data_IF_598226537866
#
_entry.id   IF_598226537866
#
_cell.length_a   1.000
_cell.length_b   1.000
_cell.length_c   1.000
_cell.angle_alpha   90.00
_cell.angle_beta   90.00
_cell.angle_gamma   90.00
#
_symmetry.space_group_name_H-M   'P 1'
#
loop_
_entity.id
_entity.type
_entity.pdbx_description
1 polymer ?
#
# COMPACT_ATOMS: atom_id res chain seq x y z
N UNK A 1 -51.48 35.47 -28.02
CA UNK A 1 -52.91 36.04 -26.94
C UNK A 1 -53.60 34.78 -26.14
N UNK A 2 -53.58 35.20 -25.04
CA UNK A 2 -54.84 34.35 -24.41
C UNK A 2 -54.18 33.53 -23.73
N UNK A 3 -54.39 32.94 -22.43
CA UNK A 3 -54.78 33.77 -20.91
C UNK A 3 -54.47 32.58 -19.84
N UNK A 4 -54.48 32.98 -18.73
CA UNK A 4 -54.24 32.20 -17.23
C UNK A 4 -54.00 31.55 -16.95
N UNK A 5 -53.18 30.81 -16.15
CA UNK A 5 -53.15 29.25 -15.80
C UNK A 5 -52.38 29.65 -13.74
N UNK A 6 -53.20 29.12 -13.03
CA UNK A 6 -52.52 28.47 -11.78
C UNK A 6 -51.28 28.44 -11.51
N UNK A 7 -50.67 29.11 -10.30
CA UNK A 7 -49.29 28.74 -9.58
C UNK A 7 -49.83 28.35 -8.26
N UNK A 8 -49.24 27.43 -7.40
CA UNK A 8 -49.25 26.69 -5.57
C UNK A 8 -47.79 27.64 -5.57
N UNK A 9 -47.87 27.93 -4.55
CA UNK A 9 -46.43 28.37 -3.76
C UNK A 9 -45.92 27.48 -2.55
N UNK A 10 -45.26 27.01 -2.38
CA UNK A 10 -44.20 26.49 -1.26
C UNK A 10 -43.60 26.97 0.28
N UNK A 11 -44.45 26.66 1.43
CA UNK A 11 -43.88 26.77 2.46
C UNK A 11 -42.67 26.97 2.94
N UNK A 12 -41.55 28.08 3.38
CA UNK A 12 -40.42 27.57 3.32
C UNK A 12 -40.76 27.76 5.48
N UNK A 13 -40.00 26.93 6.27
CA UNK A 13 -40.10 27.37 7.48
C UNK A 13 -38.45 27.74 8.06
N UNK A 14 -38.48 28.72 8.05
CA UNK A 14 -37.45 30.02 9.22
C UNK A 14 -37.68 29.19 10.36
N UNK A 15 -36.32 28.91 11.18
CA UNK A 15 -36.54 28.92 12.43
C UNK A 15 -35.77 29.80 12.91
N UNK A 16 -36.87 30.44 14.05
CA UNK A 16 -36.77 31.68 14.95
C UNK A 16 -36.06 31.09 16.07
N UNK A 17 -34.71 31.74 15.97
CA UNK A 17 -34.35 31.39 17.39
C UNK A 17 -34.78 32.47 18.81
N UNK A 18 -35.23 31.97 19.56
CA UNK A 18 -35.89 32.62 20.48
C UNK A 18 -35.12 33.33 21.59
N UNK A 19 -34.62 34.78 21.46
CA UNK A 19 -33.93 35.05 22.63
C UNK A 19 -34.97 35.44 24.54
N UNK A 20 -34.36 34.42 25.24
CA UNK A 20 -34.62 34.37 26.72
C UNK A 20 -33.68 34.91 27.34
N UNK A 21 -34.04 36.03 28.21
CA UNK A 21 -33.13 36.68 29.17
C UNK A 21 -32.62 36.17 30.50
N UNK A 22 -31.07 36.47 30.64
CA UNK A 22 -30.44 35.97 31.72
C UNK A 22 -31.63 36.75 32.51
N UNK A 23 -31.57 36.18 33.81
CA UNK A 23 -31.46 36.99 35.35
C UNK A 23 -29.68 36.99 36.21
N UNK A 24 -29.75 38.35 36.90
CA UNK A 24 -28.01 38.51 37.00
C UNK A 24 -27.58 37.66 38.45
N UNK A 25 -26.40 37.10 38.19
CA UNK A 25 -25.60 36.66 38.88
C UNK A 25 -25.73 37.35 40.84
N UNK A 26 -25.87 35.85 41.00
CA UNK A 26 -25.07 35.72 42.45
C UNK A 26 -24.34 34.83 42.78
N UNK A 27 -23.49 34.96 43.65
CA UNK A 27 -22.07 34.67 43.34
C UNK A 27 -21.81 32.91 43.51
N UNK A 28 -20.94 32.02 42.70
CA UNK A 28 -20.49 30.84 43.03
C UNK A 28 -18.70 31.08 42.25
N UNK A 29 -17.87 31.07 43.10
CA UNK A 29 -16.48 30.76 42.82
C UNK A 29 -16.49 29.86 42.16
N UNK A 30 -15.59 29.66 40.77
CA UNK A 30 -15.66 28.36 40.24
C UNK A 30 -13.83 28.35 40.37
N UNK A 31 -13.11 27.57 40.92
CA UNK A 31 -11.78 27.02 41.32
C UNK A 31 -11.91 26.38 40.44
N UNK A 32 -10.64 26.62 39.59
CA UNK A 32 -10.18 25.68 38.41
C UNK A 32 -9.81 24.08 38.99
N UNK A 33 -10.46 23.38 39.06
CA UNK A 33 -9.47 22.07 39.32
C UNK A 33 -10.01 21.36 37.99
N UNK A 34 -8.48 21.08 37.36
CA UNK A 34 -8.28 19.79 36.02
C UNK A 34 -9.81 19.26 35.95
N UNK A 35 -9.51 19.32 34.79
CA UNK A 35 -10.14 18.09 33.39
C UNK A 35 -8.89 16.87 33.66
N UNK A 36 -9.34 15.91 33.33
CA UNK A 36 -8.55 14.65 33.26
C UNK A 36 -8.19 14.36 31.69
N UNK A 37 -6.84 15.28 31.84
CA UNK A 37 -6.11 15.29 30.98
C UNK A 37 -6.16 13.68 29.93
N UNK A 38 -6.77 13.55 28.27
CA UNK A 38 -6.46 12.81 27.91
C UNK A 38 -4.84 12.67 27.96
N UNK A 39 -4.31 11.94 28.77
CA UNK A 39 -3.27 11.16 29.13
C UNK A 39 -2.24 11.09 27.63
N UNK A 40 -1.31 12.04 27.43
CA UNK A 40 -0.07 11.77 26.48
C UNK A 40 0.36 11.14 27.07
N UNK A 41 0.59 9.76 25.97
CA UNK A 41 1.62 8.79 25.90
C UNK A 41 2.63 10.04 26.23
N UNK A 42 3.96 9.75 27.19
CA UNK A 42 5.09 10.08 27.34
C UNK A 42 5.63 10.01 26.29
N UNK A 43 6.17 11.32 25.56
CA UNK A 43 7.24 11.09 24.46
C UNK A 43 8.18 10.56 24.55
N UNK A 44 8.36 9.85 23.45
CA UNK A 44 9.21 8.44 23.91
C UNK A 44 11.33 8.96 24.00
N UNK A 45 11.14 8.47 25.13
CA UNK A 45 12.49 9.02 25.85
C UNK A 45 13.91 8.90 24.68
N UNK A 46 13.67 8.09 23.47
CA UNK A 46 14.25 8.05 22.41
C UNK A 46 13.77 8.27 21.23
N UNK A 47 14.30 8.67 19.93
CA UNK A 47 13.69 8.90 18.80
C UNK A 47 13.87 7.59 18.52
N UNK A 48 11.93 7.17 17.40
CA UNK A 48 11.88 5.48 17.09
C UNK A 48 13.13 5.68 16.23
N UNK A 49 13.66 4.43 16.33
CA UNK A 49 14.92 3.96 14.93
C UNK A 49 14.28 3.07 13.70
N UNK A 50 14.27 3.89 12.32
CA UNK A 50 13.87 3.20 11.53
C UNK A 50 15.05 2.42 9.90
N UNK A 51 14.67 1.58 10.05
CA UNK A 51 15.23 0.60 8.58
C UNK A 51 14.23 1.32 7.46
N UNK A 52 14.76 1.65 6.33
CA UNK A 52 14.60 1.98 4.95
C UNK A 52 15.15 0.87 4.05
N UNK A 53 14.43 -0.12 4.04
CA UNK A 53 14.74 -1.24 2.85
C UNK A 53 14.38 -0.63 0.99
N UNK A 54 15.57 -0.51 0.40
CA UNK A 54 15.34 0.07 -1.05
C UNK A 54 15.17 1.93 -0.90
N UNK A 55 15.42 2.19 -0.46
CA UNK A 55 15.95 3.85 0.20
C UNK A 55 16.05 4.53 -0.78
N UNK A 56 16.70 4.09 -1.92
CA UNK A 56 16.76 5.41 -3.56
C UNK A 56 15.86 4.97 -4.27
N UNK A 57 14.66 4.13 -3.83
CA UNK A 57 13.18 4.05 -4.73
C UNK A 57 12.28 4.71 -4.72
N UNK A 58 11.14 4.83 -5.08
CA UNK A 58 10.55 6.19 -4.71
C UNK A 58 10.10 6.14 -3.34
N UNK A 59 9.04 4.54 -2.95
CA UNK A 59 9.01 4.54 -1.81
C UNK A 59 9.98 5.06 -0.34
N UNK A 60 11.27 4.45 -1.12
CA UNK A 60 12.62 5.49 0.33
C UNK A 60 12.19 6.45 0.22
N UNK A 61 12.48 7.04 -1.14
CA UNK A 61 13.25 8.70 -1.37
C UNK A 61 11.93 9.27 -0.49
N UNK A 62 10.82 9.18 -0.76
CA UNK A 62 9.72 9.84 0.08
C UNK A 62 9.49 9.46 1.60
N UNK A 63 9.67 8.46 2.00
CA UNK A 63 9.97 7.71 3.46
C UNK A 63 10.75 9.01 4.18
N UNK A 64 12.23 9.22 3.79
CA UNK A 64 13.20 9.89 3.72
C UNK A 64 12.44 11.11 4.14
N UNK A 65 11.92 11.81 3.07
CA UNK A 65 11.31 13.30 2.75
C UNK A 65 10.24 13.23 3.84
N UNK A 66 9.16 12.85 4.41
CA UNK A 66 8.52 12.64 5.36
C UNK A 66 9.30 12.85 6.56
N UNK A 67 10.08 11.88 7.09
CA UNK A 67 11.06 11.58 8.36
C UNK A 67 11.94 13.27 8.19
N UNK A 68 12.46 13.41 7.13
CA UNK A 68 13.04 15.06 7.27
C UNK A 68 11.74 16.11 7.67
N UNK A 69 11.16 16.14 6.68
CA UNK A 69 9.83 17.17 7.22
C UNK A 69 9.27 17.03 8.88
N UNK A 70 9.07 16.07 9.29
CA UNK A 70 8.87 15.43 10.61
C UNK A 70 9.51 15.92 11.74
N UNK A 71 10.48 15.63 11.54
CA UNK A 71 11.81 16.10 12.37
C UNK A 71 12.45 17.57 12.31
N UNK A 72 11.84 18.20 10.93
CA UNK A 72 12.00 19.51 11.36
C UNK A 72 10.86 20.00 11.71
N UNK A 73 10.29 19.79 12.24
CA UNK A 73 9.03 20.27 12.70
C UNK A 73 8.98 20.18 14.13
N UNK A 74 9.57 19.57 14.72
CA UNK A 74 9.69 19.13 16.56
C UNK A 74 10.92 19.82 17.06
N UNK A 75 10.55 19.96 18.20
CA UNK A 75 11.97 20.07 19.33
C UNK A 75 13.01 19.05 19.28
N UNK A 76 12.86 18.18 19.39
CA UNK A 76 13.34 16.96 18.68
C UNK A 76 13.09 15.85 18.15
N UNK A 77 14.39 15.51 17.54
CA UNK A 77 13.49 14.55 16.26
C UNK A 77 12.99 12.81 16.53
N UNK A 78 11.75 13.12 16.16
CA UNK A 78 11.01 11.92 16.27
C UNK A 78 11.35 10.15 15.96
N UNK A 79 12.07 10.66 14.91
CA UNK A 79 12.70 9.54 14.23
C UNK A 79 13.99 9.37 13.82
N UNK A 80 14.89 8.23 14.34
CA UNK A 80 16.26 8.41 13.53
C UNK A 80 16.12 6.89 12.54
N UNK A 81 17.11 7.59 11.42
CA UNK A 81 17.63 6.63 10.22
C UNK A 81 18.94 5.58 10.64
N UNK A 82 18.56 4.12 10.84
CA UNK A 82 19.45 3.46 11.59
C UNK A 82 19.95 3.05 10.54
N UNK A 83 19.04 2.39 9.55
CA UNK A 83 19.63 1.55 8.07
C UNK A 83 19.33 1.93 7.17
N UNK A 84 20.06 1.95 5.82
CA UNK A 84 19.15 2.20 4.53
C UNK A 84 19.95 1.45 3.23
N UNK A 85 18.92 0.75 2.27
CA UNK A 85 19.66 -0.72 1.44
C UNK A 85 19.39 0.50 0.46
N UNK A 86 20.05 -0.46 -1.17
CA UNK A 86 19.99 -0.18 -2.14
C UNK A 86 20.42 -0.91 -3.09
N UNK A 87 19.91 -1.16 -4.05
CA UNK A 87 20.31 -2.24 -5.15
C UNK A 87 21.73 -1.44 -5.83
N UNK A 88 21.71 -0.92 -6.81
CA UNK A 88 23.20 -0.30 -7.32
C UNK A 88 22.90 1.04 -7.28
N UNK A 89 22.68 2.05 -6.55
CA UNK A 89 22.59 3.35 -6.94
C UNK A 89 23.50 3.96 -5.48
N UNK A 90 24.63 3.62 -6.00
CA UNK A 90 26.00 4.01 -5.14
C UNK A 90 26.07 5.73 -4.72
N UNK A 91 25.58 6.28 -5.68
CA UNK A 91 25.82 8.08 -5.58
C UNK A 91 24.34 8.21 -4.58
N UNK A 92 23.45 8.01 -5.22
CA UNK A 92 21.95 7.91 -4.02
C UNK A 92 22.50 7.66 -2.80
N UNK A 93 22.36 6.57 -2.84
CA UNK A 93 23.07 6.14 -1.05
C UNK A 93 23.67 6.40 -0.15
N UNK A 94 24.97 7.27 -1.36
CA UNK A 94 26.30 7.76 -0.61
C UNK A 94 25.32 9.21 -0.10
N UNK A 95 24.60 10.24 -0.50
CA UNK A 95 24.00 11.20 -0.29
C UNK A 95 22.98 10.97 0.79
N UNK A 96 22.17 10.17 1.07
CA UNK A 96 21.22 9.79 1.67
C UNK A 96 22.15 9.35 3.02
N UNK A 97 22.91 8.44 3.19
CA UNK A 97 23.80 8.36 4.37
C UNK A 97 24.72 9.42 4.62
N UNK A 98 25.25 10.44 3.84
CA UNK A 98 25.68 12.11 4.21
C UNK A 98 24.64 12.37 4.97
N UNK A 99 23.52 12.58 4.85
CA UNK A 99 22.10 13.33 5.28
C UNK A 99 21.52 12.96 6.62
N UNK A 100 21.41 11.54 6.89
CA UNK A 100 20.98 10.62 7.76
C UNK A 100 21.42 9.90 8.41
N UNK A 101 23.23 9.95 8.58
CA UNK A 101 24.20 9.12 9.42
C UNK A 101 23.88 7.86 9.81
N UNK A 102 23.29 6.68 9.10
CA UNK A 102 22.57 5.57 9.55
C UNK A 102 23.80 4.86 10.01
N UNK A 103 23.53 3.70 10.96
CA UNK A 103 24.82 2.95 11.54
C UNK A 103 24.75 1.92 10.45
N UNK A 104 23.89 1.20 9.21
CA UNK A 104 24.44 0.52 8.24
C UNK A 104 24.18 0.57 7.26
N UNK A 105 24.76 0.54 6.41
CA UNK A 105 24.17 0.01 4.68
C UNK A 105 24.27 -0.98 4.68
N UNK A 106 23.22 -1.13 3.60
CA UNK A 106 23.79 -2.47 2.56
C UNK A 106 23.79 -2.07 0.67
N UNK A 107 24.22 -2.50 -0.15
CA UNK A 107 24.20 -2.30 -1.40
C UNK A 107 24.29 -3.61 -2.37
N UNK A 108 23.57 -4.21 -3.18
CA UNK A 108 23.82 -5.13 -3.42
C UNK A 108 24.80 -5.25 -4.60
N UNK A 109 24.96 -4.46 -5.50
CA UNK A 109 25.97 -3.87 -5.93
C UNK A 109 26.58 -2.98 -6.27
N UNK A 110 28.24 -3.26 -5.99
CA UNK A 110 28.71 -1.63 -5.90
C UNK A 110 29.52 -1.14 -4.66
N UNK A 111 29.65 -2.44 -3.63
CA UNK A 111 29.88 -2.09 -2.08
C UNK A 111 31.87 -1.81 -1.99
N UNK A 112 32.33 -2.10 -2.89
CA UNK A 112 33.79 -1.74 -2.83
C UNK A 112 33.95 0.13 -2.81
N UNK A 113 33.14 0.68 -3.90
CA UNK A 113 32.79 1.60 -4.53
C UNK A 113 32.37 2.84 -3.45
N UNK A 114 31.40 2.22 -3.23
CA UNK A 114 30.60 2.65 -1.71
C UNK A 114 31.49 2.98 -0.44
N UNK A 115 32.24 1.72 -0.19
CA UNK A 115 33.06 2.53 0.64
C UNK A 115 34.29 3.11 0.78
N UNK A 116 33.92 4.07 -0.56
CA UNK A 116 35.26 5.13 -0.93
C UNK A 116 34.71 6.25 -1.03
N UNK A 117 33.26 5.85 -0.88
CA UNK A 117 32.69 7.42 -0.70
C UNK A 117 31.52 7.91 0.40
N UNK A 118 31.34 6.49 1.27
CA UNK A 118 31.07 7.05 2.35
C UNK A 118 32.00 7.27 3.28
N UNK A 119 31.98 7.71 4.94
CA UNK A 119 32.78 8.19 6.03
C UNK A 119 32.70 6.63 6.62
N UNK A 120 34.09 6.23 7.30
CA UNK A 120 34.52 5.20 8.08
C UNK A 120 33.42 4.90 8.92
N UNK A 121 32.80 5.75 9.79
CA UNK A 121 31.81 5.60 10.50
C UNK A 121 30.21 4.66 10.35
N UNK A 122 30.35 4.47 9.46
CA UNK A 122 29.25 3.63 9.10
C UNK A 122 29.57 1.77 8.73
N UNK A 123 28.71 1.10 9.24
CA UNK A 123 29.00 -0.57 8.38
C UNK A 123 28.71 -0.51 7.22
N UNK A 124 29.26 -1.43 6.32
CA UNK A 124 28.74 -1.65 4.56
C UNK A 124 28.81 -3.07 4.84
N UNK A 125 27.67 -3.20 4.62
CA UNK A 125 27.15 -4.83 4.29
C UNK A 125 26.84 -5.07 2.37
N UNK A 126 27.21 -6.44 2.33
CA UNK A 126 26.54 -5.97 0.38
C UNK A 126 25.82 -7.61 0.51
N UNK A 127 24.74 -7.57 -0.97
CA UNK A 127 24.06 -8.50 -1.37
C UNK A 127 23.04 -8.82 -0.53
N UNK A 128 22.13 -9.69 -1.29
CA UNK A 128 21.18 -10.12 -0.21
C UNK A 128 21.47 -10.66 1.13
N UNK A 129 21.87 -11.17 1.43
CA UNK A 129 22.29 -12.00 2.98
C UNK A 129 22.34 -10.18 3.90
N UNK A 130 23.07 -9.58 3.79
CA UNK A 130 23.52 -8.27 4.07
C UNK A 130 21.73 -7.66 4.17
N UNK A 131 20.83 -7.25 3.40
CA UNK A 131 19.28 -7.39 2.94
C UNK A 131 18.41 -7.95 4.32
N UNK A 132 18.93 -9.35 4.11
CA UNK A 132 18.02 -10.07 5.23
C UNK A 132 18.80 -10.05 6.87
N UNK A 133 19.71 -10.07 6.75
CA UNK A 133 20.17 -9.81 8.19
C UNK A 133 19.78 -7.97 9.12
N UNK A 134 19.65 -7.62 8.61
CA UNK A 134 19.21 -6.24 8.57
C UNK A 134 17.61 -6.37 8.75
N UNK A 135 17.21 -6.87 7.82
CA UNK A 135 15.46 -7.15 8.16
C UNK A 135 15.52 -7.95 9.51
N UNK A 136 16.24 -9.38 9.37
CA UNK A 136 15.49 -9.83 10.46
C UNK A 136 16.13 -9.56 12.00
N UNK A 137 17.39 -8.94 12.25
CA UNK A 137 18.16 -9.00 13.55
C UNK A 137 18.75 -7.49 13.93
N UNK A 138 18.35 -6.61 13.00
CA UNK A 138 19.13 -5.10 13.47
C UNK A 138 18.65 -4.43 14.29
N UNK A 139 19.19 -3.87 15.08
CA UNK A 139 18.28 -2.96 16.04
C UNK A 139 17.43 -1.74 15.41
N UNK A 140 16.56 -1.72 15.08
CA UNK A 140 15.42 -1.06 14.55
C UNK A 140 14.08 -1.17 15.44
N UNK A 141 13.31 -0.40 15.35
CA UNK A 141 11.57 0.03 15.84
C UNK A 141 10.96 -0.27 14.83
N UNK A 142 11.01 0.22 13.85
CA UNK A 142 10.18 0.57 12.23
C UNK A 142 11.19 0.15 11.42
N UNK A 143 10.79 -0.72 10.53
CA UNK A 143 11.19 -0.99 8.97
C UNK A 143 9.96 -0.60 8.06
N UNK A 144 10.30 -0.03 7.04
CA UNK A 144 9.91 0.44 5.72
C UNK A 144 10.53 -0.27 4.57
N UNK A 145 9.67 -1.32 4.26
CA UNK A 145 9.71 -1.91 2.95
C UNK A 145 9.35 -1.50 1.87
N UNK A 146 10.11 -0.70 0.81
CA UNK A 146 10.57 -0.35 -0.75
C UNK A 146 11.12 -1.10 -1.67
N UNK A 147 11.46 -2.79 -1.50
CA UNK A 147 11.91 -2.89 -2.46
C UNK A 147 10.81 -3.64 -3.19
N UNK A 148 10.77 -3.25 -4.69
CA UNK A 148 9.70 -3.80 -5.94
C UNK A 148 9.87 -5.49 -6.20
N UNK A 149 8.89 -6.23 -6.40
CA UNK A 149 8.84 -7.22 -7.59
C UNK A 149 8.82 -8.55 -6.42
N UNK A 150 9.23 -9.17 -6.70
CA UNK A 150 9.01 -10.75 -6.06
C UNK A 150 10.88 -10.74 -5.31
N UNK A 151 11.51 -9.51 -5.24
CA UNK A 151 12.75 -9.69 -4.76
C UNK A 151 12.58 -9.23 -3.31
N UNK A 152 11.22 -8.76 -3.06
CA UNK A 152 10.99 -8.43 -1.73
C UNK A 152 10.55 -9.54 -0.54
N UNK A 153 10.35 -10.89 -1.39
CA UNK A 153 9.60 -11.53 -0.56
C UNK A 153 10.27 -12.12 0.30
N UNK A 154 11.47 -12.61 0.36
CA UNK A 154 12.49 -13.16 1.65
C UNK A 154 12.78 -11.97 2.17
N UNK A 155 13.23 -10.77 1.91
CA UNK A 155 13.30 -9.34 2.76
C UNK A 155 11.91 -9.08 3.80
N UNK A 156 11.12 -9.40 3.28
CA UNK A 156 8.99 -9.21 3.87
C UNK A 156 9.56 -10.01 4.82
N UNK A 157 9.43 -11.75 4.56
CA UNK A 157 9.81 -12.50 5.68
C UNK A 157 10.38 -12.41 6.88
N UNK A 158 11.90 -12.14 6.16
CA UNK A 158 12.70 -11.84 7.28
C UNK A 158 12.09 -10.77 8.64
N UNK A 159 11.66 -9.65 7.92
CA UNK A 159 11.28 -8.60 8.51
C UNK A 159 9.94 -8.80 9.34
N UNK A 160 9.02 -9.64 8.70
CA UNK A 160 8.06 -10.63 9.49
C UNK A 160 8.53 -11.14 11.28
N UNK A 161 9.34 -12.06 10.38
CA UNK A 161 10.38 -13.21 12.22
C UNK A 161 10.65 -12.06 12.72
N UNK A 162 10.89 -10.63 12.39
CA UNK A 162 12.01 -9.78 13.43
C UNK A 162 10.97 -9.65 14.76
N UNK A 163 9.49 -9.82 14.70
CA UNK A 163 8.46 -9.21 15.49
C UNK A 163 8.70 -7.69 15.34
N UNK A 164 9.09 -6.96 15.06
CA UNK A 164 9.11 -5.31 14.65
C UNK A 164 7.71 -4.65 14.52
N UNK A 165 7.80 -3.59 14.01
CA UNK A 165 7.12 -3.00 12.98
C UNK A 165 7.37 -3.27 11.74
N UNK A 166 6.63 -3.50 10.68
CA UNK A 166 7.10 -3.13 9.42
C UNK A 166 5.32 -2.45 9.04
N UNK A 167 6.26 -1.66 8.04
CA UNK A 167 5.44 -0.50 7.14
C UNK A 167 5.56 -1.14 5.31
N UNK A 168 4.74 -2.03 5.20
CA UNK A 168 4.98 -2.45 3.83
C UNK A 168 4.24 -2.04 2.51
N UNK A 169 5.30 -1.90 1.53
CA UNK A 169 4.66 -0.89 0.40
C UNK A 169 4.93 -2.17 -0.85
N UNK A 170 5.49 -3.48 -0.71
CA UNK A 170 5.52 -4.35 -1.72
C UNK A 170 4.51 -5.17 -1.69
N UNK A 171 3.50 -5.12 -2.57
CA UNK A 171 2.40 -5.82 -2.73
C UNK A 171 2.68 -7.30 -3.51
N UNK A 172 3.46 -7.24 -4.35
CA UNK A 172 4.13 -8.56 -4.32
C UNK A 172 4.53 -9.70 -3.58
N UNK A 173 5.10 -9.00 -2.22
CA UNK A 173 5.30 -10.34 -0.99
C UNK A 173 4.23 -10.14 -0.89
N UNK A 174 2.72 -9.60 -0.49
CA UNK A 174 1.90 -10.47 0.22
C UNK A 174 0.77 -11.15 -1.02
N UNK A 175 0.85 -10.74 -2.05
CA UNK A 175 -0.14 -11.29 -3.33
C UNK A 175 1.00 -13.14 -3.26
N UNK A 176 2.29 -13.13 -3.70
CA UNK A 176 2.98 -14.50 -3.81
C UNK A 176 3.22 -15.03 -2.22
N UNK A 177 3.61 -14.64 -1.05
CA UNK A 177 3.92 -15.28 -0.02
C UNK A 177 2.47 -14.96 1.37
N UNK A 178 1.29 -14.72 1.22
CA UNK A 178 0.63 -14.04 2.37
C UNK A 178 0.36 -15.32 3.34
N UNK A 179 0.06 -16.30 3.12
CA UNK A 179 0.28 -18.05 3.79
C UNK A 179 1.08 -17.71 4.67
N UNK A 180 2.50 -17.85 3.96
CA UNK A 180 3.81 -17.87 4.40
C UNK A 180 4.09 -16.48 5.55
N UNK A 181 3.66 -15.30 4.99
CA UNK A 181 3.38 -14.00 5.60
C UNK A 181 3.12 -14.04 6.86
N UNK A 182 1.71 -14.95 7.19
CA UNK A 182 0.74 -14.75 8.20
C UNK A 182 1.06 -15.55 9.26
N UNK A 183 1.96 -16.69 8.80
CA UNK A 183 1.97 -17.97 9.58
C UNK A 183 3.70 -17.00 10.55
N UNK A 184 4.68 -16.02 9.85
CA UNK A 184 5.68 -15.70 10.48
C UNK A 184 5.11 -14.69 11.42
N UNK A 185 4.01 -13.47 11.13
CA UNK A 185 3.45 -12.94 11.44
C UNK A 185 2.69 -13.16 12.92
N UNK A 186 2.43 -14.26 13.00
CA UNK A 186 1.46 -15.13 14.19
C UNK A 186 2.43 -15.75 14.93
N UNK A 187 3.65 -16.23 14.24
CA UNK A 187 4.60 -16.45 15.32
C UNK A 187 5.53 -15.47 15.92
N UNK A 188 5.67 -14.03 15.60
CA UNK A 188 6.14 -13.59 16.14
C UNK A 188 5.84 -12.14 16.44
N UNK A 189 4.84 -12.16 16.25
CA UNK A 189 4.06 -10.72 16.74
C UNK A 189 4.34 -9.34 16.20
N UNK A 190 4.52 -9.59 14.70
CA UNK A 190 5.15 -8.44 13.97
C UNK A 190 4.10 -7.58 13.68
N UNK A 191 4.09 -6.53 13.66
CA UNK A 191 3.20 -5.42 13.67
C UNK A 191 2.94 -5.08 11.79
N UNK A 192 2.38 -5.61 10.69
CA UNK A 192 2.04 -4.93 9.33
C UNK A 192 1.26 -3.82 9.37
N UNK A 193 1.73 -3.05 9.14
CA UNK A 193 0.81 -1.68 8.47
C UNK A 193 1.16 -1.23 6.89
N UNK A 194 0.05 -1.42 5.93
CA UNK A 194 0.18 -1.30 4.49
C UNK A 194 0.13 -0.01 4.56
N UNK A 195 0.95 0.38 3.09
CA UNK A 195 1.59 1.44 2.98
C UNK A 195 0.96 1.81 1.32
N UNK A 196 0.49 0.81 0.76
CA UNK A 196 -0.16 0.78 -0.60
C UNK A 196 -1.40 1.75 -0.15
N UNK A 197 -1.85 2.82 -1.23
CA UNK A 197 -2.62 4.00 -0.82
C UNK A 197 -4.31 3.32 -0.49
N UNK A 198 -4.67 2.42 -1.35
CA UNK A 198 -6.17 1.91 -1.23
C UNK A 198 -6.21 0.90 -0.27
N UNK A 199 -5.37 0.22 0.20
CA UNK A 199 -5.11 -0.84 1.51
C UNK A 199 -4.86 0.07 2.64
N UNK A 200 -4.06 1.29 2.86
CA UNK A 200 -3.99 2.16 3.84
C UNK A 200 -5.04 3.11 4.11
N UNK A 201 -6.23 3.23 3.02
CA UNK A 201 -7.27 3.75 3.02
C UNK A 201 -8.31 2.92 3.90
N UNK A 202 -8.31 1.87 3.09
CA UNK A 202 -9.30 0.65 3.69
C UNK A 202 -8.86 0.16 5.60
N UNK A 203 -7.56 0.31 6.11
CA UNK A 203 -6.89 0.24 6.98
C UNK A 203 -6.89 1.44 7.90
N UNK A 204 -7.06 2.64 7.72
CA UNK A 204 -7.74 3.86 8.19
C UNK A 204 -8.99 3.73 8.54
N UNK A 205 -9.85 3.37 7.38
CA UNK A 205 -11.15 3.35 7.84
C UNK A 205 -11.53 2.35 9.22
N UNK A 206 -11.22 1.02 9.01
CA UNK A 206 -11.06 0.02 9.97
C UNK A 206 -10.89 0.24 11.54
N UNK A 207 -10.16 1.30 11.27
CA UNK A 207 -9.13 1.84 12.63
C UNK A 207 -9.22 2.86 13.77
N UNK A 208 -10.23 3.50 12.54
CA UNK A 208 -10.90 4.80 13.38
C UNK A 208 -11.29 5.06 14.50
N UNK A 209 -12.28 4.23 14.84
CA UNK A 209 -12.51 4.11 16.25
C UNK A 209 -11.28 3.72 17.46
N UNK A 210 -11.66 4.81 18.64
CA UNK A 210 -10.71 4.41 20.35
C UNK A 210 -11.19 2.94 20.63
N UNK A 211 -12.48 2.37 20.41
CA UNK A 211 -12.56 1.20 20.67
C UNK A 211 -11.86 -0.03 19.96
N UNK A 212 -11.82 0.53 18.83
CA UNK A 212 -10.71 -0.72 17.82
C UNK A 212 -9.43 -0.62 18.25
N UNK A 213 -8.90 0.36 18.36
CA UNK A 213 -7.74 0.50 19.14
C UNK A 213 -7.25 0.02 20.11
N UNK A 214 -8.52 -0.05 21.73
CA UNK A 214 -8.41 -0.83 22.69
C UNK A 214 -8.35 -2.44 22.40
N UNK A 215 -9.10 -2.98 21.56
CA UNK A 215 -9.67 -4.57 20.85
C UNK A 215 -8.27 -5.13 20.28
N UNK A 216 -7.40 -4.09 19.47
CA UNK A 216 -6.63 -4.44 18.77
C UNK A 216 -5.20 -5.39 19.76
N UNK A 217 -5.47 -4.56 21.10
CA UNK A 217 -4.19 -4.89 21.90
C UNK A 217 -5.00 -6.08 23.22
N UNK A 218 -5.40 -6.97 23.34
CA UNK A 218 -6.32 -7.69 23.65
C UNK A 218 -6.78 -9.55 23.35
N UNK A 219 -6.83 -9.42 21.77
CA UNK A 219 -7.00 -10.63 20.94
C UNK A 219 -5.65 -11.42 20.35
N UNK A 220 -5.72 -12.60 20.38
CA UNK A 220 -4.39 -13.32 20.11
C UNK A 220 -4.39 -14.41 19.23
N UNK A 221 -5.31 -14.56 18.59
CA UNK A 221 -5.57 -16.06 18.06
C UNK A 221 -6.16 -15.81 16.43
N UNK A 222 -5.28 -16.48 15.55
CA UNK A 222 -5.36 -16.30 13.92
C UNK A 222 -5.69 -15.02 13.62
N UNK A 223 -4.89 -13.94 13.59
CA UNK A 223 -5.26 -12.58 12.85
C UNK A 223 -4.97 -12.51 10.90
N UNK A 224 -5.77 -11.43 10.25
CA UNK A 224 -5.60 -11.02 9.19
C UNK A 224 -4.49 -10.24 9.09
N UNK A 225 -3.43 -10.88 7.86
CA UNK A 225 -1.65 -9.77 8.05
C UNK A 225 -1.75 -8.83 9.12
N UNK A 226 -2.88 -7.63 8.39
CA UNK A 226 -2.73 -6.02 9.31
C UNK A 226 -3.15 -6.32 11.01
N UNK A 227 -3.20 -7.27 11.50
CA UNK A 227 -3.97 -7.20 12.80
C UNK A 227 -5.17 -6.81 13.52
N UNK A 228 -6.19 -6.83 12.16
CA UNK A 228 -7.13 -6.15 12.22
C UNK A 228 -8.22 -7.00 13.32
N UNK A 229 -9.39 -6.82 14.49
CA UNK A 229 -9.70 -7.55 14.89
C UNK A 229 -11.03 -8.34 14.50
N UNK A 230 -11.26 -9.62 15.11
CA UNK A 230 -12.06 -10.26 14.47
C UNK A 230 -13.45 -9.78 14.81
N UNK A 231 -13.99 -9.02 16.04
CA UNK A 231 -15.02 -8.51 16.15
C UNK A 231 -14.91 -7.55 14.59
N UNK A 232 -14.05 -6.28 14.51
CA UNK A 232 -14.05 -5.62 13.23
C UNK A 232 -14.40 -6.21 12.14
N UNK A 233 -13.63 -7.34 11.92
CA UNK A 233 -13.93 -7.65 10.18
C UNK A 233 -15.40 -8.40 10.19
N UNK A 234 -15.79 -8.95 11.23
CA UNK A 234 -17.17 -9.78 11.32
C UNK A 234 -18.39 -8.38 11.17
N UNK A 235 -18.07 -6.68 11.19
CA UNK A 235 -18.81 -6.04 10.96
C UNK A 235 -18.74 -5.76 9.38
N UNK A 236 -17.54 -5.96 8.55
CA UNK A 236 -17.68 -5.69 7.02
C UNK A 236 -18.18 -6.42 6.39
N UNK A 237 -18.97 -5.89 5.57
CA UNK A 237 -19.73 -6.51 4.50
C UNK A 237 -19.15 -6.31 3.31
N UNK A 238 -18.27 -5.35 2.95
CA UNK A 238 -17.37 -5.42 1.87
C UNK A 238 -16.30 -3.79 1.72
N UNK A 239 -15.14 -4.71 0.98
CA UNK A 239 -14.33 -3.50 1.04
C UNK A 239 -14.21 -3.47 -0.60
N UNK A 240 -13.82 -2.05 -0.88
CA UNK A 240 -14.31 -1.38 -2.12
C UNK A 240 -13.08 -0.58 -2.45
N UNK A 241 -12.29 -1.12 -3.37
CA UNK A 241 -10.95 -0.67 -4.00
C UNK A 241 -11.38 -0.18 -5.06
N UNK A 242 -10.88 1.57 -5.27
CA UNK A 242 -10.91 2.53 -6.07
C UNK A 242 -9.95 2.50 -7.38
N UNK A 243 -9.85 2.54 -8.72
CA UNK A 243 -8.57 2.10 -9.20
C UNK A 243 -8.98 4.18 -10.10
N UNK A 244 -7.65 4.32 -10.81
CA UNK A 244 -7.77 5.24 -11.86
C UNK A 244 -8.40 5.15 -13.13
N UNK A 245 -8.64 3.25 -13.14
CA UNK A 245 -8.47 2.48 -14.47
C UNK A 245 -7.35 3.00 -15.40
N UNK A 246 -5.86 3.27 -15.19
CA UNK A 246 -4.97 3.73 -16.12
C UNK A 246 -5.27 4.11 -17.01
N UNK A 247 -4.26 4.80 -18.30
CA UNK A 247 -4.10 4.88 -19.46
C UNK A 247 -5.10 5.10 -20.35
N UNK A 248 -5.20 3.76 -20.17
CA UNK A 248 -6.47 2.98 -21.76
C UNK A 248 -7.68 2.91 -21.43
N UNK A 249 -7.98 3.43 -19.91
CA UNK A 249 -9.37 3.41 -19.30
C UNK A 249 -10.11 4.54 -20.32
N UNK A 250 -10.54 5.04 -21.31
CA UNK A 250 -10.80 5.72 -22.19
C UNK A 250 -10.88 5.14 -23.48
N UNK A 251 -9.60 4.76 -23.99
CA UNK A 251 -9.15 3.91 -24.99
C UNK A 251 -10.25 2.73 -25.95
N UNK A 252 -10.58 3.00 -27.23
CA UNK A 252 -11.10 2.41 -27.75
C UNK A 252 -10.64 1.20 -27.67
N UNK A 253 -11.31 -0.22 -27.50
CA UNK A 253 -10.71 -1.95 -27.56
C UNK A 253 -10.09 -2.20 -28.99
N UNK A 254 -10.37 -1.66 -30.30
CA UNK A 254 -9.60 -1.89 -31.42
C UNK A 254 -8.59 -1.32 -31.49
N UNK A 255 -8.06 -0.12 -30.71
CA UNK A 255 -6.94 0.44 -30.74
C UNK A 255 -5.52 -0.57 -29.72
N UNK A 256 -6.25 -1.15 -28.67
CA UNK A 256 -5.70 -1.90 -27.67
C UNK A 256 -4.53 -2.92 -28.31
N UNK A 257 -4.42 -3.17 -29.58
CA UNK A 257 -3.70 -4.12 -30.33
C UNK A 257 -2.47 -3.51 -30.55
N UNK A 258 -2.43 -2.56 -30.93
CA UNK A 258 -1.14 -1.61 -31.50
C UNK A 258 -0.92 -0.59 -30.07
N UNK A 259 -1.25 -0.51 -29.34
CA UNK A 259 -0.31 -0.20 -28.18
C UNK A 259 0.82 -0.55 -27.87
N UNK A 260 1.97 0.28 -27.43
CA UNK A 260 3.50 0.11 -26.95
C UNK A 260 3.51 0.10 -25.97
N UNK A 261 5.26 0.16 -25.39
CA UNK A 261 5.40 0.75 -24.16
C UNK A 261 5.56 2.37 -23.88
N UNK A 262 5.79 3.27 -24.63
CA UNK A 262 5.58 4.88 -25.37
C UNK A 262 4.51 5.12 -24.85
N UNK A 263 3.45 3.95 -25.08
CA UNK A 263 1.63 4.84 -25.38
C UNK A 263 1.32 4.44 -23.79
N UNK A 264 1.66 3.86 -22.83
CA UNK A 264 1.47 3.47 -21.82
C UNK A 264 2.72 3.83 -20.75
N UNK A 265 3.24 4.43 -20.58
CA UNK A 265 3.63 5.45 -19.58
C UNK A 265 3.35 6.77 -19.41
N UNK A 266 2.20 7.09 -20.37
CA UNK A 266 1.45 8.46 -19.65
C UNK A 266 0.40 8.14 -18.70
N UNK A 267 0.77 8.30 -17.61
CA UNK A 267 -0.03 7.76 -16.65
C UNK A 267 -0.92 8.95 -16.33
N UNK A 268 -2.19 9.19 -16.06
CA UNK A 268 -3.16 10.33 -16.44
C UNK A 268 -3.32 11.29 -14.57
N UNK A 269 -2.69 10.10 -13.89
CA UNK A 269 -2.30 11.10 -12.64
C UNK A 269 -1.61 10.94 -11.72
N UNK A 270 -0.95 10.07 -11.57
CA UNK A 270 -0.06 9.28 -11.13
C UNK A 270 1.41 9.37 -11.67
N UNK A 271 2.55 10.16 -10.83
CA UNK A 271 3.63 9.74 -11.55
C UNK A 271 4.77 8.44 -10.72
N UNK A 272 4.73 7.24 -11.25
CA UNK A 272 5.05 6.17 -10.77
C UNK A 272 6.30 5.43 -11.67
N UNK A 273 6.99 4.71 -10.50
CA UNK A 273 7.80 3.83 -11.93
C UNK A 273 7.46 2.92 -13.29
N UNK A 274 8.03 2.86 -13.97
CA UNK A 274 7.46 2.16 -15.04
C UNK A 274 6.81 1.02 -14.82
N UNK A 275 7.29 0.10 -14.12
CA UNK A 275 5.99 -1.39 -13.70
C UNK A 275 4.67 -1.38 -13.56
N UNK A 276 5.02 -0.31 -12.49
CA UNK A 276 3.05 -0.22 -11.62
C UNK A 276 2.54 0.47 -12.98
N UNK A 277 3.21 1.88 -13.80
CA UNK A 277 2.39 2.16 -15.23
C UNK A 277 2.09 1.25 -15.91
N UNK A 278 2.76 0.31 -15.92
CA UNK A 278 2.27 -0.87 -17.15
C UNK A 278 1.18 -1.65 -16.44
N UNK A 279 1.39 -2.28 -15.15
CA UNK A 279 0.26 -2.85 -14.67
C UNK A 279 -1.22 -2.17 -14.76
N UNK A 280 -1.17 -0.68 -13.81
CA UNK A 280 -2.04 -0.14 -14.22
C UNK A 280 -2.64 0.03 -15.29
N UNK A 281 -1.92 -0.25 -16.72
CA UNK A 281 -2.67 0.14 -18.00
C UNK A 281 -2.97 -1.07 -18.25
N UNK A 282 -3.27 -1.69 -17.62
CA UNK A 282 -3.63 -3.71 -17.97
C UNK A 282 -4.64 -4.26 -16.91
N UNK A 283 -5.02 -2.85 -15.92
CA UNK A 283 -5.32 -3.24 -14.49
C UNK A 283 -4.91 -4.59 -13.76
N UNK A 284 -3.53 -4.89 -14.03
CA UNK A 284 -3.62 -6.25 -13.21
C UNK A 284 -2.51 -5.57 -11.94
N UNK A 285 -2.38 -4.02 -11.91
CA UNK A 285 -2.42 -3.97 -10.69
C UNK A 285 -3.41 -4.26 -9.63
N UNK A 286 -4.65 -3.55 -10.34
CA UNK A 286 -5.70 -3.60 -9.18
C UNK A 286 -6.29 -4.69 -9.33
N UNK A 287 -5.57 -5.85 -10.06
CA UNK A 287 -5.85 -7.27 -9.51
C UNK A 287 -5.14 -7.94 -8.43
N UNK A 288 -3.96 -7.57 -8.65
CA UNK A 288 -2.53 -7.88 -7.74
C UNK A 288 -3.35 -7.20 -6.24
N UNK A 289 -3.82 -5.84 -5.98
CA UNK A 289 -4.11 -5.52 -4.99
C UNK A 289 -5.92 -5.98 -4.68
N UNK A 290 -6.09 -6.46 -5.00
CA UNK A 290 -7.36 -7.17 -5.04
C UNK A 290 -7.40 -8.99 -4.00
N UNK A 291 -6.58 -9.31 -4.50
CA UNK A 291 -5.63 -10.52 -3.68
C UNK A 291 -4.39 -10.18 -2.69
N UNK A 292 -3.95 -9.05 -2.54
CA UNK A 292 -3.40 -8.19 -1.36
C UNK A 292 -4.21 -7.84 -0.28
N UNK A 293 -5.65 -7.37 -0.65
CA UNK A 293 -7.01 -6.91 0.38
C UNK A 293 -7.45 -8.01 1.06
N UNK A 294 -7.57 -9.00 0.28
CA UNK A 294 -7.61 -10.68 0.51
C UNK A 294 -6.83 -11.31 1.61
N UNK A 295 -5.52 -11.12 1.54
CA UNK A 295 -4.35 -11.42 2.74
C UNK A 295 -4.54 -10.53 3.37
N UNK A 296 -4.35 -9.13 3.20
CA UNK A 296 -4.34 -7.96 4.20
C UNK A 296 -5.28 -7.93 5.62
N UNK A 297 -6.69 -8.44 5.00
CA UNK A 297 -7.98 -8.35 5.75
C UNK A 297 -8.81 -9.24 5.95
N UNK A 298 -8.33 -10.51 5.03
CA UNK A 298 -9.25 -11.59 5.44
C UNK A 298 -10.35 -11.70 4.76
N UNK A 299 -10.68 -10.60 4.06
CA UNK A 299 -11.74 -10.50 3.40
C UNK A 299 -11.95 -11.54 2.36
N UNK A 300 -13.54 -12.01 1.97
CA UNK A 300 -13.46 -13.20 1.25
C UNK A 300 -13.93 -12.04 -0.32
N UNK A 301 -12.91 -12.93 -1.55
CA UNK A 301 -13.09 -12.29 -2.89
C UNK A 301 -14.64 -11.67 -2.84
N UNK A 302 -15.09 -12.31 -3.38
CA UNK A 302 -17.04 -11.81 -3.18
C UNK A 302 -17.27 -10.40 -2.89
N UNK A 303 -16.67 -10.25 -1.72
CA UNK A 303 -17.02 -9.65 -0.57
C UNK A 303 -16.01 -8.09 -1.08
N UNK A 304 -14.69 -8.35 -1.77
CA UNK A 304 -14.55 -7.04 -2.42
C UNK A 304 -14.25 -7.03 -4.00
N UNK A 305 -14.79 -5.41 -3.85
CA UNK A 305 -15.34 -4.81 -5.24
C UNK A 305 -14.57 -4.00 -5.80
N UNK A 306 -14.23 -3.42 -7.19
CA UNK A 306 -13.47 -2.48 -7.46
C UNK A 306 -14.25 -1.90 -8.43
N UNK A 307 -14.19 -0.56 -7.82
CA UNK A 307 -14.76 0.55 -9.01
C UNK A 307 -13.47 1.56 -9.79
N UNK A 308 -13.86 1.90 -10.59
CA UNK A 308 -13.41 3.18 -11.19
C UNK A 308 -13.60 4.44 -10.55
N UNK A 309 -12.42 5.15 -10.33
CA UNK A 309 -12.20 6.65 -9.97
C UNK A 309 -11.36 7.01 -10.13
N UNK A 310 -12.04 8.15 -11.65
CA UNK A 310 -10.55 8.74 -12.09
C UNK A 310 -9.93 9.53 -11.82
N UNK A 311 -10.95 10.85 -10.58
CA UNK A 311 -10.07 11.78 -9.70
C UNK A 311 -8.94 10.98 -8.46
N UNK A 312 -8.96 9.59 -8.08
CA UNK A 312 -8.16 8.82 -7.41
C UNK A 312 -8.10 10.13 -5.82
N UNK A 313 -9.05 10.73 -5.52
CA UNK A 313 -9.21 11.23 -4.49
C UNK A 313 -9.71 10.55 -3.40
N UNK A 314 -11.09 9.21 -3.57
CA UNK A 314 -11.05 8.55 -2.54
C UNK A 314 -10.33 7.46 -3.01
N UNK A 315 -9.25 6.85 -2.01
CA UNK A 315 -8.31 5.76 -1.95
C UNK A 315 -8.96 4.53 -2.07
N UNK A 316 -9.79 4.35 -1.36
CA UNK A 316 -10.65 3.23 -1.27
C UNK A 316 -11.54 3.19 -0.09
N UNK A 317 -12.65 2.40 -0.19
CA UNK A 317 -13.69 2.19 1.06
C UNK A 317 -14.06 1.08 1.69
N UNK A 318 -14.61 1.38 3.33
CA UNK A 318 -14.92 -0.23 3.74
C UNK A 318 -16.89 0.15 4.01
N UNK A 319 -17.69 -0.85 3.61
CA UNK A 319 -18.91 -0.96 3.82
C UNK A 319 -19.09 -1.84 4.82
N UNK A 320 -19.63 -1.21 6.18
CA UNK A 320 -20.44 -2.13 6.86
C UNK A 320 -21.57 -2.89 7.26
N UNK A 321 -22.26 -3.81 7.68
CA UNK A 321 -23.11 -4.16 7.81
C UNK A 321 -24.36 -3.49 7.51
N UNK A 322 -24.24 -2.29 8.52
CA UNK A 322 -25.54 -1.51 8.58
C UNK A 322 -25.42 -1.05 7.22
N UNK A 323 -24.51 -0.79 6.27
CA UNK A 323 -24.53 -0.24 4.95
C UNK A 323 -23.94 0.89 4.73
N UNK A 324 -23.49 1.51 6.40
CA UNK A 324 -22.79 2.84 6.21
C UNK A 324 -21.49 2.18 5.38
N UNK A 325 -21.09 3.31 4.87
CA UNK A 325 -19.78 3.53 4.06
C UNK A 325 -18.83 4.37 4.46
N UNK A 326 -17.65 3.94 4.82
CA UNK A 326 -16.16 5.09 5.13
C UNK A 326 -15.66 5.00 4.26
N UNK A 327 -14.92 6.01 3.94
CA UNK A 327 -13.87 6.64 2.76
C UNK A 327 -12.70 7.21 3.23
N UNK A 328 -11.70 7.29 3.19
CA UNK A 328 -10.49 7.71 3.09
C UNK A 328 -9.99 8.71 1.89
N UNK A 329 -10.05 9.93 2.08
CA UNK A 329 -9.82 10.56 1.06
C UNK A 329 -8.65 12.01 1.15
N UNK A 330 -8.42 11.88 -0.08
CA UNK A 330 -6.69 12.91 -0.20
C UNK A 330 -6.43 13.06 -1.57
N UNK A 331 -6.00 14.02 -1.55
CA UNK A 331 -4.55 14.18 -3.00
C UNK A 331 -3.80 12.86 -3.25
N UNK A 332 -3.87 12.57 -4.71
CA UNK A 332 -3.11 11.62 -4.83
C UNK A 332 -1.32 11.39 -4.85
N UNK A 333 -0.89 11.35 -3.64
CA UNK A 333 0.54 11.50 -2.88
C UNK A 333 0.32 10.29 -1.81
N UNK A 334 1.64 9.70 -2.52
CA UNK A 334 2.09 8.91 -1.41
C UNK A 334 2.79 9.02 0.25
N UNK A 335 2.77 10.27 0.18
CA UNK A 335 3.46 10.87 1.20
C UNK A 335 2.77 10.87 2.41
N UNK A 336 1.35 10.44 1.94
CA UNK A 336 0.39 10.82 3.34
C UNK A 336 0.30 9.50 3.92
N UNK A 337 -0.03 7.96 2.91
CA UNK A 337 0.06 6.52 3.51
C UNK A 337 1.04 6.11 4.03
N UNK A 338 2.11 7.02 3.64
CA UNK A 338 3.33 6.38 4.30
C UNK A 338 3.88 7.76 5.20
N UNK A 339 3.35 8.63 6.07
CA UNK A 339 3.00 9.33 6.93
C UNK A 339 2.06 8.94 7.98
N UNK A 340 0.85 8.37 7.60
CA UNK A 340 0.28 7.91 8.62
C UNK A 340 0.97 6.03 9.36
N UNK A 341 1.60 5.35 8.16
CA UNK A 341 2.27 3.92 8.49
C UNK A 341 3.67 4.41 9.37
N UNK A 342 4.25 5.23 9.38
CA UNK A 342 5.31 5.99 10.29
C UNK A 342 4.84 6.20 11.69
N UNK A 343 3.70 7.37 11.56
CA UNK A 343 3.12 8.07 12.87
C UNK A 343 2.08 6.96 13.69
N UNK A 344 1.41 5.56 13.36
CA UNK A 344 0.32 4.86 13.48
C UNK A 344 0.63 4.67 15.06
N UNK A 345 -0.25 4.43 16.33
CA UNK A 345 -1.78 4.82 15.87
C UNK A 345 -2.18 6.75 15.72
N UNK A 346 -0.74 6.98 16.01
CA UNK A 346 -0.97 8.24 15.90
C UNK A 346 -1.02 9.30 14.84
N UNK A 347 -2.04 10.56 14.54
CA UNK A 347 -1.64 11.19 13.77
C UNK A 347 -0.89 12.25 13.99
N UNK A 348 0.29 12.94 13.45
CA UNK A 348 1.23 13.94 13.38
C UNK A 348 0.49 15.04 12.49
N UNK A 349 0.49 16.55 12.33
CA UNK A 349 0.64 17.78 12.10
C UNK A 349 1.51 17.26 11.32
N UNK A 350 1.57 17.99 9.44
CA UNK A 350 2.75 17.88 8.62
C UNK A 350 2.34 18.49 7.79
N UNK A 351 3.16 19.16 6.73
CA UNK A 351 3.30 20.47 5.90
C UNK A 351 2.57 19.85 4.54
N UNK A 352 2.32 18.75 4.44
CA UNK A 352 1.29 18.25 2.86
C UNK A 352 -0.05 19.03 2.40
N UNK A 353 -0.09 19.25 1.47
CA UNK A 353 -1.09 20.42 0.95
C UNK A 353 -2.47 19.38 1.57
N UNK A 354 -3.68 20.47 1.75
CA UNK A 354 -4.50 20.28 2.34
C UNK A 354 -5.79 20.37 0.84
N UNK A 355 -5.99 19.07 1.27
CA UNK A 355 -7.32 18.74 0.60
C UNK A 355 -8.57 19.71 -0.36
N UNK A 356 -8.68 20.78 -1.34
CA UNK A 356 -9.73 21.42 -0.94
C UNK A 356 -11.15 20.14 -2.38
N UNK A 357 -11.85 20.17 -1.23
CA UNK A 357 -13.15 19.47 -1.88
C UNK A 357 -13.73 20.54 -3.21
N UNK A 358 -14.22 21.86 -3.00
CA UNK A 358 -14.54 22.95 -3.95
C UNK A 358 -14.93 23.14 -5.25
N UNK A 359 -15.79 22.44 -5.73
CA UNK A 359 -15.60 22.37 -7.20
C UNK A 359 -14.81 21.27 -7.64
N UNK A 360 -14.70 19.99 -7.00
CA UNK A 360 -14.33 18.35 -7.04
C UNK A 360 -15.47 17.97 -7.56
N UNK A 361 -15.93 17.21 -8.66
CA UNK A 361 -16.32 16.39 -8.97
C UNK A 361 -16.17 14.92 -8.77
N UNK A 362 -16.70 14.20 -8.29
CA UNK A 362 -16.22 12.39 -7.88
C UNK A 362 -17.08 11.33 -8.56
N UNK A 363 -16.26 10.93 -9.86
CA UNK A 363 -17.35 9.86 -10.68
C UNK A 363 -16.55 8.29 -9.90
N UNK A 364 -17.88 7.52 -10.17
CA UNK A 364 -17.85 6.20 -10.25
C UNK A 364 -18.18 5.45 -10.76
N UNK A 365 -17.89 4.81 -11.47
CA UNK A 365 -18.54 3.12 -12.48
C UNK A 365 -17.57 1.89 -12.05
N UNK A 366 -18.05 1.35 -12.69
CA UNK A 366 -17.64 -0.30 -12.26
C UNK A 366 -16.56 -0.38 -13.44
N UNK A 367 -15.43 -1.61 -13.71
CA UNK A 367 -14.60 -1.76 -14.57
C UNK A 367 -15.24 -2.93 -15.63
N UNK A 368 -14.84 -2.29 -16.83
CA UNK A 368 -15.08 -3.15 -18.18
C UNK A 368 -13.97 -4.28 -18.48
N UNK A 369 -14.55 -5.65 -17.78
CA UNK A 369 -14.02 -6.68 -17.14
C UNK A 369 -13.34 -7.40 -19.01
N UNK A 370 -14.21 -6.97 -20.00
CA UNK A 370 -13.94 -7.69 -21.32
C UNK A 370 -12.62 -7.32 -21.81
N UNK A 371 -12.47 -5.75 -21.63
CA UNK A 371 -11.11 -4.89 -21.90
C UNK A 371 -10.40 -4.71 -21.27
N UNK A 372 -10.62 -4.96 -19.84
CA UNK A 372 -9.40 -5.91 -18.77
C UNK A 372 -9.41 -6.92 -17.89
N UNK A 373 -8.97 -7.92 -19.04
CA UNK A 373 -9.08 -9.18 -18.80
C UNK A 373 -8.06 -9.66 -17.28
N UNK A 374 -6.97 -8.86 -17.21
CA UNK A 374 -6.27 -9.06 -16.21
C UNK A 374 -7.09 -8.91 -14.86
N UNK A 375 -7.41 -7.60 -14.47
CA UNK A 375 -8.40 -8.04 -13.65
C UNK A 375 -9.20 -8.58 -12.97
N UNK A 376 -9.80 -9.92 -13.76
CA UNK A 376 -10.62 -10.88 -13.73
C UNK A 376 -9.56 -12.30 -13.34
N UNK A 377 -8.73 -12.48 -14.26
CA UNK A 377 -7.95 -13.28 -14.20
C UNK A 377 -7.08 -13.31 -12.41
N UNK A 378 -7.64 -11.97 -12.00
CA UNK A 378 -7.02 -12.01 -10.69
C UNK A 378 -7.56 -12.65 -9.35
N UNK A 379 -8.76 -11.87 -9.78
CA UNK A 379 -9.87 -12.85 -8.87
C UNK A 379 -10.17 -14.16 -9.78
N UNK A 380 -9.85 -14.53 -10.52
CA UNK A 380 -10.27 -16.29 -10.72
C UNK A 380 -9.21 -17.05 -10.43
N UNK A 381 -7.58 -16.30 -9.69
CA UNK A 381 -6.07 -17.08 -9.39
C UNK A 381 -6.30 -16.80 -8.09
N UNK A 382 -7.08 -15.73 -6.96
CA UNK A 382 -6.69 -15.39 -5.95
C UNK A 382 -8.02 -16.82 -5.54
N UNK A 383 -9.10 -16.50 -5.97
CA UNK A 383 -9.50 -17.84 -5.37
C UNK A 383 -9.13 -19.67 -5.48
N UNK A 384 -8.15 -19.65 -6.45
CA UNK A 384 -8.10 -20.56 -6.28
C UNK A 384 -6.77 -20.92 -5.48
N UNK A 385 -6.27 -19.68 -4.89
CA UNK A 385 -5.04 -20.15 -3.61
C UNK A 385 -4.01 -20.71 -3.89
N UNK A 386 -3.45 -21.45 -3.19
CA UNK A 386 -2.36 -22.25 -3.16
C UNK A 386 -0.66 -21.30 -3.75
N UNK A 387 -0.22 -21.42 -5.01
CA UNK A 387 0.48 -20.93 -5.38
C UNK A 387 0.57 -20.14 -6.87
N UNK A 388 -0.53 -20.39 -7.02
CA UNK A 388 -1.39 -19.82 -8.30
C UNK A 388 -0.95 -17.96 -8.21
N UNK A 389 -1.35 -17.40 -7.33
CA UNK A 389 -0.99 -15.87 -7.08
C UNK A 389 0.35 -15.90 -7.27
N UNK A 390 1.16 -16.72 -6.75
CA UNK A 390 2.88 -16.44 -7.32
C UNK A 390 3.04 -16.68 -8.68
N UNK A 391 2.49 -17.57 -8.97
CA UNK A 391 2.86 -17.63 -10.91
C UNK A 391 2.13 -16.51 -11.57
N UNK A 392 0.97 -15.88 -11.14
CA UNK A 392 0.30 -14.80 -11.54
C UNK A 392 1.32 -13.11 -11.74
N UNK A 393 2.12 -13.05 -10.23
CA UNK A 393 2.81 -12.29 -10.37
C UNK A 393 3.96 -12.28 -10.77
N UNK A 394 4.53 -13.41 -11.11
CA UNK A 394 5.80 -14.21 -11.73
C UNK A 394 6.04 -14.00 -13.11
N UNK A 395 4.81 -14.60 -13.56
CA UNK A 395 4.20 -14.46 -15.11
C UNK A 395 4.27 -13.14 -15.47
N UNK A 396 3.31 -12.40 -14.89
CA UNK A 396 3.27 -10.99 -15.04
C UNK A 396 4.25 -9.95 -15.23
N UNK A 397 4.74 -10.09 -13.49
CA UNK A 397 7.04 -9.30 -13.95
C UNK A 397 7.03 -9.54 -15.01
N UNK A 398 7.79 -11.11 -15.75
CA UNK A 398 8.17 -10.86 -16.54
C UNK A 398 7.25 -10.68 -17.85
N UNK A 399 6.27 -10.67 -18.19
CA UNK A 399 5.82 -10.47 -19.49
C UNK A 399 5.56 -8.59 -19.29
N UNK A 400 5.48 -8.04 -18.12
CA UNK A 400 5.37 -6.56 -18.10
C UNK A 400 7.40 -6.41 -18.56
N UNK A 401 8.17 -6.78 -17.85
CA UNK A 401 9.81 -6.81 -18.47
C UNK A 401 9.72 -6.86 -20.16
N UNK A 402 9.21 -8.09 -20.47
CA UNK A 402 9.14 -8.44 -21.98
C UNK A 402 8.95 -6.95 -22.95
N UNK A 403 7.77 -6.07 -21.97
CA UNK A 403 6.87 -5.09 -22.76
C UNK A 403 7.84 -4.13 -22.73
N UNK A 404 8.85 -3.60 -21.65
CA UNK A 404 9.50 -2.57 -21.28
C UNK A 404 10.84 -2.64 -22.10
N UNK A 405 11.31 -3.90 -22.44
CA UNK A 405 12.28 -4.12 -23.13
C UNK A 405 11.50 -3.99 -25.24
N UNK A 406 10.18 -3.44 -25.42
CA UNK A 406 9.82 -3.25 -26.58
C UNK A 406 9.53 -5.59 -27.17
N UNK A 407 10.18 -6.22 -26.58
CA UNK A 407 9.87 -7.37 -26.99
C UNK A 407 8.48 -8.05 -27.40
N UNK A 408 7.39 -7.41 -26.67
CA UNK A 408 5.69 -8.15 -27.01
C UNK A 408 4.71 -6.56 -27.09
N UNK A 409 4.14 -6.74 -27.50
CA UNK A 409 3.30 -5.43 -27.58
C UNK A 409 2.10 -5.66 -26.45
N UNK A 410 1.50 -4.67 -26.07
CA UNK A 410 0.58 -4.84 -24.71
C UNK A 410 -0.63 -5.88 -24.75
N UNK A 411 -1.33 -6.00 -25.33
CA UNK A 411 -2.07 -6.98 -25.54
C UNK A 411 -1.79 -7.92 -25.26
N UNK A 412 -0.40 -8.69 -25.46
CA UNK A 412 -0.09 -9.82 -25.25
C UNK A 412 0.77 -10.44 -23.78
N UNK A 413 0.25 -9.27 -23.03
CA UNK A 413 0.49 -9.53 -21.31
C UNK A 413 -0.38 -10.27 -21.11
N UNK A 414 -1.74 -9.83 -20.97
CA UNK A 414 -2.67 -11.29 -20.78
C UNK A 414 -2.69 -12.64 -21.24
N UNK A 415 -2.11 -12.56 -22.47
CA UNK A 415 -2.29 -14.06 -22.97
C UNK A 415 -1.04 -14.63 -22.20
N UNK A 416 0.30 -14.27 -21.98
CA UNK A 416 0.98 -14.99 -21.70
C UNK A 416 1.37 -15.36 -19.93
N UNK A 417 0.37 -14.27 -19.22
CA UNK A 417 0.38 -14.42 -17.81
C UNK A 417 -1.01 -15.95 -17.94
N UNK A 418 -1.78 -15.32 -19.01
CA UNK A 418 -3.05 -16.84 -18.70
C UNK A 418 -2.84 -18.00 -18.86
N UNK A 419 -1.54 -18.57 -20.04
CA UNK A 419 -0.77 -19.01 -20.67
C UNK A 419 0.18 -20.15 -19.28
N UNK A 420 0.90 -19.06 -18.56
CA UNK A 420 1.01 -19.97 -17.32
C UNK A 420 0.55 -20.03 -16.45
N UNK A 421 -0.30 -19.64 -16.01
CA UNK A 421 -1.37 -19.65 -15.05
C UNK A 421 -2.07 -21.69 -15.53
N UNK A 422 -2.55 -21.09 -16.79
CA UNK A 422 -3.02 -22.46 -17.33
C UNK A 422 -2.20 -24.25 -17.57
N UNK A 423 -0.89 -23.41 -17.55
CA UNK A 423 -0.08 -24.43 -17.79
C UNK A 423 0.23 -24.91 -16.52
N UNK A 424 0.27 -24.27 -15.28
CA UNK A 424 0.75 -24.29 -13.96
C UNK A 424 -0.10 -25.95 -13.30
N UNK A 425 0.39 -26.69 -13.83
CA UNK A 425 0.35 -27.81 -12.79
C UNK A 425 1.36 -28.35 -11.49
N UNK A 426 1.22 -27.88 -10.37
CA UNK A 426 1.45 -28.51 -8.39
C UNK A 426 0.86 -29.39 -8.05
N UNK A 427 1.57 -29.92 -7.52
CA UNK A 427 0.61 -30.41 -6.00
C UNK A 427 -0.41 -29.17 -5.31
N UNK A 428 -1.29 -29.85 -4.55
CA UNK A 428 -1.86 -28.80 -3.82
C UNK A 428 -0.71 -28.90 -2.82
N UNK A 429 0.10 -28.21 -1.82
CA UNK A 429 0.41 -27.67 -1.26
C UNK A 429 -0.41 -27.29 -0.57
N UNK A 430 -0.88 -27.43 0.77
CA UNK A 430 -1.77 -26.92 1.78
C UNK A 430 -0.61 -25.79 2.34
N UNK A 431 0.57 -25.92 2.71
CA UNK A 431 1.42 -23.93 3.47
C UNK A 431 2.68 -24.61 2.42
N UNK A 432 2.75 -23.64 1.28
CA UNK A 432 3.81 -23.53 0.77
C UNK A 432 4.83 -22.83 1.59
N UNK A 433 6.27 -23.46 1.89
CA UNK A 433 7.65 -23.21 2.57
C UNK A 433 7.96 -22.03 1.18
N UNK A 434 9.18 -21.37 2.31
CA UNK A 434 9.62 -20.16 0.85
C UNK A 434 10.28 -20.56 -0.51
N UNK A 435 11.22 -21.95 -0.56
CA UNK A 435 11.20 -22.91 -0.95
C UNK A 435 10.08 -22.80 -2.39
N UNK A 436 9.01 -23.28 -2.23
CA UNK A 436 8.01 -23.71 -2.99
C UNK A 436 7.72 -22.35 -4.01
N UNK A 437 7.82 -20.82 -2.81
CA UNK A 437 7.17 -20.29 -3.68
C UNK A 437 8.18 -19.52 -4.45
N UNK A 438 9.91 -19.40 -4.17
CA UNK A 438 10.41 -19.31 -5.07
C UNK A 438 10.74 -20.18 -6.06
N UNK A 439 10.64 -21.39 -5.84
CA UNK A 439 10.58 -22.38 -7.66
C UNK A 439 8.75 -21.93 -7.99
N UNK A 440 8.01 -21.70 -7.74
CA UNK A 440 6.97 -21.57 -8.79
C UNK A 440 7.33 -19.30 -9.27
N UNK A 441 7.80 -19.06 -8.41
CA UNK A 441 8.22 -17.31 -9.41
C UNK A 441 9.19 -17.79 -10.32
N UNK A 442 10.11 -18.80 -10.08
CA UNK A 442 11.59 -19.16 -11.11
C UNK A 442 10.61 -19.36 -12.11
N UNK A 443 9.47 -20.42 -12.04
CA UNK A 443 9.02 -21.49 -12.77
C UNK A 443 7.94 -20.29 -13.95
N UNK A 444 7.59 -19.28 -13.28
CA UNK A 444 6.39 -18.75 -13.95
C UNK A 444 7.07 -17.60 -14.80
N UNK A 445 8.46 -16.89 -14.35
CA UNK A 445 8.96 -16.57 -15.15
C UNK A 445 9.55 -16.91 -16.36
N UNK A 446 10.26 -17.94 -16.19
CA UNK A 446 10.68 -18.89 -17.14
C UNK A 446 10.15 -19.55 -18.08
N UNK A 447 8.76 -19.95 -17.90
CA UNK A 447 7.39 -20.16 -18.86
C UNK A 447 7.00 -19.22 -19.66
N UNK A 448 7.00 -18.01 -19.06
CA UNK A 448 6.56 -16.80 -19.87
C UNK A 448 8.29 -16.86 -21.13
N UNK A 449 9.23 -16.82 -20.55
CA UNK A 449 10.09 -16.68 -21.95
C UNK A 449 10.31 -17.72 -22.61
N UNK A 450 9.81 -19.07 -22.34
CA UNK A 450 9.75 -20.30 -23.21
C UNK A 450 8.68 -19.95 -24.12
N UNK A 451 7.55 -19.46 -23.92
CA UNK A 451 6.57 -18.89 -24.78
C UNK A 451 6.56 -18.13 -26.05
N UNK A 452 8.16 -16.95 -25.77
CA UNK A 452 8.16 -16.33 -26.31
C UNK A 452 9.17 -17.06 -27.40
N UNK A 453 10.43 -17.73 -26.86
CA UNK A 453 11.45 -17.83 -27.14
C UNK A 453 10.89 -19.40 -28.94
N UNK A 454 9.95 -19.88 -28.60
CA UNK A 454 9.17 -20.87 -29.35
C UNK A 454 8.61 -20.03 -30.78
N UNK A 455 8.87 -18.66 -30.91
CA UNK A 455 7.88 -17.72 -31.83
C UNK A 455 8.72 -17.61 -32.89
N UNK A 456 10.63 -18.02 -33.05
CA UNK A 456 10.92 -17.84 -33.50
C UNK A 456 11.49 -19.22 -34.09
#
# INVERSE_FOLDING_TARGET
MVGNHHRGSILYMWCAVSLVALPQTTGFRYSPNTSPSLRSRPLLANPIKVAVIGSTGSIGTQTLDIIRRINNTADEPKFKVVALTANRDISGLAKLAAEFTPHILNINYGGEELRQTVPNSCDITTGKEGVLNICKSFDFDLLVMGISGCAGIEPTIAAAQSGKRMALANKESVVSAGSLLRKAINKSKCELIPIDSEHNAIYQCLTSSARDLLEQTKLRDTRPLCGISKNVLDSVKRLIITSSGGPFRDTNPSLMKTLRLKDALKHPVWSMGAKITIDSSTMMNKGLEVIEAHELFGIPYDSIKVLIHKECIVHSMVQFVDNSVLAQLYNPDMRLPIAYALNWPDRLANTLQELNLVEQTLTFADPDLQKFPCLKLAYEVGKMGGLYPTVLNAANEQANELLRRDAIAHCEIYDLVKRAIDAFQHPSISQPGIKDIMEADSWGKKHVMDCISGRK
#
